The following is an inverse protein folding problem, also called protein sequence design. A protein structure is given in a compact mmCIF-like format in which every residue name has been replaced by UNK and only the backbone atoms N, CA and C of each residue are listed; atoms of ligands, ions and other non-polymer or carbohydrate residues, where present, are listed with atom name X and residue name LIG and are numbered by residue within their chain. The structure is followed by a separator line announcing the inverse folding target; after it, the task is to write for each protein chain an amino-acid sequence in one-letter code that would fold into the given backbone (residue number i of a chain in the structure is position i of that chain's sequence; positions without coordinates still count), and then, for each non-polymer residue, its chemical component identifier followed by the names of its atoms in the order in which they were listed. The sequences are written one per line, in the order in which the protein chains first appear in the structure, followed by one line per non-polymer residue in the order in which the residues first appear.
data_IF_215237920416
#
_entry.id   IF_215237920416
#
_cell.length_a   1.000
_cell.length_b   1.000
_cell.length_c   1.000
_cell.angle_alpha   90.00
_cell.angle_beta   90.00
_cell.angle_gamma   90.00
#
_symmetry.space_group_name_H-M   'P 1'
#
loop_
_entity.id
_entity.type
_entity.pdbx_description
1 polymer ?
#
# COMPACT_ATOMS: atom_id res chain seq x y z
N UNK A 1 -29.86 -33.01 9.61
CA UNK A 1 -30.56 -31.71 9.83
C UNK A 1 -29.70 -31.00 8.55
N UNK A 2 -31.07 -30.82 7.73
CA UNK A 2 -30.84 -30.12 6.23
C UNK A 2 -30.68 -28.70 6.78
N UNK A 3 -29.07 -28.00 6.58
CA UNK A 3 -29.25 -26.58 6.18
C UNK A 3 -29.55 -26.54 5.19
N UNK A 4 -30.94 -25.95 5.22
CA UNK A 4 -31.71 -25.38 4.25
C UNK A 4 -30.93 -24.48 2.75
N UNK A 5 -31.03 -24.71 1.78
CA UNK A 5 -30.55 -23.99 0.78
C UNK A 5 -31.01 -22.72 0.77
N UNK A 6 -32.23 -21.94 1.60
CA UNK A 6 -32.42 -20.81 1.49
C UNK A 6 -31.56 -19.63 2.40
N UNK A 7 -30.89 -20.28 3.52
CA UNK A 7 -29.71 -20.13 4.54
C UNK A 7 -28.32 -19.67 3.51
N UNK A 8 -28.25 -20.68 3.04
CA UNK A 8 -27.29 -20.30 1.96
C UNK A 8 -27.08 -19.81 1.34
N UNK A 9 -27.95 -19.29 0.27
CA UNK A 9 -28.41 -18.29 -0.46
C UNK A 9 -28.23 -16.59 0.11
N UNK A 10 -28.91 -16.73 1.55
CA UNK A 10 -28.99 -15.58 2.45
C UNK A 10 -27.27 -14.73 2.84
N UNK A 11 -26.59 -16.17 3.38
CA UNK A 11 -25.17 -16.05 3.62
C UNK A 11 -24.24 -15.56 2.58
N UNK A 12 -24.70 -15.79 1.50
CA UNK A 12 -23.82 -15.14 0.04
C UNK A 12 -24.45 -13.93 0.05
N UNK A 13 -25.38 -13.18 -0.17
CA UNK A 13 -25.70 -11.82 -0.06
C UNK A 13 -24.70 -11.38 0.91
N UNK A 14 -25.27 -11.66 2.24
CA UNK A 14 -24.53 -11.26 3.11
C UNK A 14 -23.28 -10.69 3.15
N UNK A 15 -22.89 -11.90 2.91
CA UNK A 15 -21.40 -11.94 2.78
C UNK A 15 -20.44 -10.64 1.55
N UNK A 16 -21.31 -10.69 0.23
CA UNK A 16 -21.00 -9.60 -0.50
C UNK A 16 -21.63 -8.07 0.20
N UNK A 17 -22.44 -8.16 0.62
CA UNK A 17 -23.06 -6.98 1.72
C UNK A 17 -21.85 -6.31 2.02
N UNK A 18 -21.04 -7.27 3.20
CA UNK A 18 -20.50 -7.04 3.78
C UNK A 18 -19.11 -6.56 3.35
N UNK A 19 -18.95 -7.34 2.13
CA UNK A 19 -17.52 -7.23 1.41
C UNK A 19 -17.71 -5.54 0.88
N UNK A 20 -19.05 -5.51 0.56
CA UNK A 20 -19.22 -4.08 -0.44
C UNK A 20 -18.86 -2.65 0.83
N UNK A 21 -19.48 -2.67 1.97
CA UNK A 21 -19.34 -2.00 3.43
C UNK A 21 -17.87 -1.64 3.66
N UNK A 22 -17.25 -3.39 3.37
CA UNK A 22 -15.71 -2.84 3.93
C UNK A 22 -15.13 -1.84 2.66
N UNK A 23 -15.67 -2.06 1.30
CA UNK A 23 -14.92 -1.19 0.73
C UNK A 23 -15.00 0.32 0.32
N UNK A 24 -16.46 0.51 0.85
CA UNK A 24 -16.97 2.00 1.09
C UNK A 24 -15.73 2.51 2.26
N UNK A 25 -15.62 1.85 3.35
CA UNK A 25 -14.89 1.91 4.47
C UNK A 25 -13.58 2.49 4.48
N UNK A 26 -12.89 1.64 3.20
CA UNK A 26 -11.40 1.74 2.43
C UNK A 26 -11.66 3.11 1.79
N UNK A 27 -12.61 3.56 1.08
CA UNK A 27 -12.85 4.50 0.26
C UNK A 27 -12.56 5.88 1.28
N UNK A 28 -13.41 5.98 2.43
CA UNK A 28 -13.44 6.93 3.26
C UNK A 28 -12.17 6.78 4.13
N UNK A 29 -11.73 5.75 4.23
CA UNK A 29 -10.23 5.83 4.92
C UNK A 29 -9.13 6.64 4.15
N UNK A 30 -9.25 6.30 3.20
CA UNK A 30 -8.31 6.82 2.10
C UNK A 30 -8.16 7.94 1.76
N UNK A 31 -9.56 8.47 1.71
CA UNK A 31 -10.04 9.91 1.56
C UNK A 31 -9.73 10.57 2.64
N UNK A 32 -9.90 10.03 3.82
CA UNK A 32 -9.36 10.91 5.24
C UNK A 32 -7.71 11.11 5.37
N UNK A 33 -7.24 9.66 4.80
CA UNK A 33 -5.81 9.55 4.85
C UNK A 33 -5.02 10.70 3.65
N UNK A 34 -5.65 11.04 2.58
CA UNK A 34 -4.99 12.25 1.63
C UNK A 34 -5.40 13.46 2.24
N UNK A 35 -6.38 13.76 3.18
CA UNK A 35 -6.84 15.19 3.69
C UNK A 35 -5.88 15.53 4.14
N UNK A 36 -5.72 14.36 5.12
CA UNK A 36 -4.93 15.01 6.74
C UNK A 36 -3.44 14.28 6.22
N UNK A 37 -2.92 13.58 5.29
CA UNK A 37 -1.36 13.64 4.22
C UNK A 37 -1.16 14.85 3.97
N UNK A 38 -1.97 15.72 3.38
CA UNK A 38 -1.82 17.30 2.28
C UNK A 38 -1.26 18.13 3.87
N UNK A 39 -2.28 17.90 5.19
CA UNK A 39 -1.86 18.89 6.05
C UNK A 39 -0.92 18.65 6.62
N UNK A 40 -0.39 17.51 6.88
CA UNK A 40 1.13 16.94 7.24
C UNK A 40 2.20 17.17 6.57
N UNK A 41 1.98 17.94 4.98
CA UNK A 41 3.07 17.96 4.23
C UNK A 41 3.19 16.66 3.38
N UNK A 42 2.86 15.52 3.23
CA UNK A 42 2.81 14.56 2.27
C UNK A 42 1.63 14.99 0.76
N UNK A 43 2.01 14.64 -0.19
CA UNK A 43 1.44 14.71 -1.32
C UNK A 43 1.42 13.40 -2.40
N UNK A 44 -0.44 12.97 -2.46
CA UNK A 44 -0.01 11.44 -2.98
C UNK A 44 0.59 11.70 -4.31
N UNK A 45 0.98 11.13 -4.55
CA UNK A 45 1.73 10.41 -6.09
C UNK A 45 0.82 9.89 -7.03
N UNK A 46 -0.31 9.30 -6.56
CA UNK A 46 -1.43 8.74 -7.36
C UNK A 46 -2.41 9.07 -6.70
N UNK A 47 -3.37 9.82 -7.87
CA UNK A 47 -4.88 9.85 -7.60
C UNK A 47 -6.08 8.77 -7.10
N UNK A 48 -5.38 7.62 -7.01
CA UNK A 48 -6.24 6.47 -6.38
C UNK A 48 -5.24 5.16 -5.69
N UNK A 49 -5.63 4.41 -4.75
CA UNK A 49 -4.67 3.28 -4.46
C UNK A 49 -4.53 2.53 -5.75
N UNK A 50 -3.17 1.93 -6.06
CA UNK A 50 -3.02 0.60 -6.50
C UNK A 50 -3.08 -0.32 -5.96
N UNK A 51 -3.84 -1.12 -6.73
CA UNK A 51 -4.20 -3.03 -7.08
C UNK A 51 -3.63 -3.93 -7.39
N UNK A 52 -3.67 -5.50 -7.15
CA UNK A 52 -3.64 -6.03 -8.03
C UNK A 52 -5.12 -6.57 -8.59
N UNK A 53 -5.19 -6.67 -10.00
CA UNK A 53 -6.66 -7.34 -10.75
C UNK A 53 -6.08 -8.40 -11.95
N UNK A 54 -6.74 -9.66 -12.00
CA UNK A 54 -6.43 -10.11 -13.06
C UNK A 54 -8.05 -10.35 -13.35
N UNK A 55 -8.21 -11.01 -14.97
CA UNK A 55 -9.33 -11.28 -15.02
C UNK A 55 -9.18 -12.90 -15.84
N UNK A 56 -8.20 -13.39 -15.88
CA UNK A 56 -7.82 -14.19 -15.96
C UNK A 56 -7.39 -15.71 -14.84
N UNK A 57 -7.42 -15.06 -13.83
CA UNK A 57 -7.20 -15.20 -12.35
C UNK A 57 -8.05 -14.80 -11.67
N UNK A 58 -8.92 -16.12 -11.07
CA UNK A 58 -10.38 -16.09 -10.05
C UNK A 58 -10.04 -14.87 -8.32
N UNK A 59 -8.71 -15.58 -7.93
CA UNK A 59 -7.95 -14.71 -7.28
C UNK A 59 -7.65 -12.77 -7.24
N UNK A 60 -7.92 -13.06 -8.79
CA UNK A 60 -7.87 -11.51 -8.65
C UNK A 60 -9.09 -11.03 -9.10
N UNK A 61 -10.38 -11.33 -9.42
CA UNK A 61 -11.63 -10.66 -9.25
C UNK A 61 -11.86 -9.96 -8.13
N UNK A 62 -11.50 -10.29 -6.86
CA UNK A 62 -11.32 -9.48 -5.78
C UNK A 62 -10.01 -8.75 -4.99
N UNK A 63 -10.69 -7.43 -4.92
CA UNK A 63 -9.34 -6.89 -4.62
C UNK A 63 -9.47 -6.93 -3.27
N UNK A 64 -8.09 -7.19 -2.67
CA UNK A 64 -7.72 -7.58 -1.45
C UNK A 64 -6.26 -7.01 -0.78
N UNK A 65 -5.91 -5.73 -1.57
CA UNK A 65 -4.30 -5.63 -1.14
C UNK A 65 -4.59 -3.77 -2.01
N UNK A 66 -5.12 -2.95 -1.28
CA UNK A 66 -4.53 -1.62 -1.65
C UNK A 66 -3.51 -0.83 -1.53
N UNK A 67 -2.33 -0.28 -1.92
CA UNK A 67 -1.31 0.58 -2.21
C UNK A 67 -1.18 2.08 -2.50
N UNK A 68 -1.24 2.39 -1.67
CA UNK A 68 -1.35 4.26 -1.61
C UNK A 68 -0.12 4.78 -1.99
N UNK A 69 0.17 5.35 -2.75
CA UNK A 69 1.92 6.05 -2.53
C UNK A 69 1.97 7.69 -2.22
N UNK A 70 2.60 8.29 -1.30
CA UNK A 70 3.28 9.48 -1.10
C UNK A 70 4.79 10.13 -1.31
N UNK A 71 4.81 11.30 -1.14
CA UNK A 71 6.10 12.10 -1.17
C UNK A 71 5.75 13.37 -0.34
N UNK A 72 6.92 13.98 0.27
CA UNK A 72 6.70 15.09 1.15
C UNK A 72 6.85 16.39 0.16
N UNK A 73 5.83 17.04 0.34
CA UNK A 73 6.36 18.11 -0.28
C UNK A 73 7.14 19.05 -0.29
N UNK A 74 8.03 18.97 0.83
CA UNK A 74 9.23 20.08 1.12
C UNK A 74 10.28 19.00 -0.10
N UNK A 75 10.16 18.05 -0.52
CA UNK A 75 11.20 16.99 -1.53
C UNK A 75 11.48 18.08 -2.82
N UNK A 76 12.24 18.13 -3.28
CA UNK A 76 12.60 19.09 -4.78
C UNK A 76 12.13 18.40 -5.54
N UNK A 77 11.36 19.32 -6.55
CA UNK A 77 10.47 18.20 -7.44
C UNK A 77 11.40 18.19 -8.56
N UNK A 78 11.16 17.07 -9.54
CA UNK A 78 11.77 16.13 -10.50
C UNK A 78 11.73 17.42 -12.08
N UNK A 79 12.49 17.34 -12.50
CA UNK A 79 13.03 18.36 -13.97
C UNK A 79 12.23 17.73 -15.22
N UNK A 80 12.26 15.67 -14.64
CA UNK A 80 11.76 15.62 -15.90
C UNK A 80 10.31 15.43 -15.69
N UNK A 81 9.75 14.83 -14.54
CA UNK A 81 8.43 14.55 -14.05
C UNK A 81 7.45 15.51 -13.35
N UNK A 82 7.11 16.84 -13.55
CA UNK A 82 7.15 17.70 -12.74
C UNK A 82 5.68 17.86 -11.73
N UNK A 83 5.08 16.20 -11.00
CA UNK A 83 4.52 15.85 -10.61
C UNK A 83 5.31 14.88 -9.90
N UNK A 84 6.21 14.90 -9.80
CA UNK A 84 6.87 13.86 -8.88
C UNK A 84 8.03 14.92 -8.41
N UNK A 85 8.20 14.38 -7.10
CA UNK A 85 9.22 14.91 -6.20
C UNK A 85 10.73 13.99 -5.57
N UNK A 86 11.82 14.70 -5.41
CA UNK A 86 13.09 13.97 -5.63
C UNK A 86 13.22 13.20 -4.19
N UNK A 87 12.51 12.42 -3.24
CA UNK A 87 13.17 12.04 -2.22
C UNK A 87 12.62 11.13 -1.63
N UNK A 88 12.27 10.49 -0.38
CA UNK A 88 11.70 9.51 -0.13
C UNK A 88 10.36 8.94 -0.95
N UNK A 89 10.12 7.80 -1.30
CA UNK A 89 8.78 7.42 -1.72
C UNK A 89 8.13 7.01 -0.55
N UNK A 90 7.19 6.78 0.02
CA UNK A 90 6.35 6.48 1.29
C UNK A 90 5.18 5.81 0.70
N UNK A 91 4.63 4.53 1.38
CA UNK A 91 3.59 3.70 1.29
C UNK A 91 2.71 3.28 2.12
N UNK A 92 1.57 3.44 2.16
CA UNK A 92 0.33 2.75 2.94
C UNK A 92 -0.56 1.76 2.56
N UNK A 93 -0.32 0.72 2.78
CA UNK A 93 -0.71 -0.42 2.63
C UNK A 93 -1.95 -1.32 3.02
N UNK A 94 -3.25 -1.42 2.58
CA UNK A 94 -4.10 -2.11 3.55
C UNK A 94 -4.25 -3.41 2.58
N UNK A 95 -3.90 -4.78 3.58
CA UNK A 95 -4.51 -6.08 3.11
C UNK A 95 -5.28 -6.68 4.07
N UNK A 96 -6.45 -7.44 3.10
CA UNK A 96 -7.68 -7.46 3.87
C UNK A 96 -7.82 -9.09 3.88
N UNK A 97 -6.67 -10.01 2.86
CA UNK A 97 -6.64 -11.53 3.26
C UNK A 97 -5.57 -12.04 4.51
N UNK A 98 -5.13 -11.51 5.45
CA UNK A 98 -4.69 -11.72 6.42
C UNK A 98 -5.62 -11.98 7.54
N UNK A 99 -5.03 -12.89 8.67
CA UNK A 99 -5.83 -13.35 9.51
C UNK A 99 -6.75 -12.18 10.30
N UNK A 100 -6.25 -10.92 10.43
CA UNK A 100 -6.61 -9.56 10.91
C UNK A 100 -6.25 -8.40 9.67
N UNK A 101 -7.31 -7.54 9.11
CA UNK A 101 -6.71 -7.10 8.39
C UNK A 101 -5.77 -5.55 8.61
N UNK A 102 -4.85 -5.81 7.81
CA UNK A 102 -3.02 -5.20 8.28
C UNK A 102 -3.08 -4.16 7.59
N UNK A 103 -2.52 -2.88 8.21
CA UNK A 103 -2.25 -1.90 7.78
C UNK A 103 -0.29 -1.49 7.45
N UNK A 104 0.08 -1.63 6.18
CA UNK A 104 1.51 -1.43 6.26
C UNK A 104 1.87 -0.42 5.82
N UNK A 105 2.59 0.21 6.68
CA UNK A 105 3.33 1.94 6.44
C UNK A 105 5.09 1.62 6.05
N UNK A 106 4.79 2.15 5.17
CA UNK A 106 6.00 1.83 3.83
C UNK A 106 7.20 2.91 3.73
N UNK A 107 7.92 2.89 4.08
CA UNK A 107 9.13 3.85 3.08
C UNK A 107 10.39 3.39 2.10
N UNK A 108 10.50 3.79 1.15
CA UNK A 108 11.10 2.93 -0.40
C UNK A 108 12.46 4.29 -0.67
N UNK A 109 13.77 3.67 -0.45
CA UNK A 109 14.53 4.34 -0.80
C UNK A 109 14.57 3.56 -2.52
N UNK A 110 14.92 4.86 -3.19
CA UNK A 110 14.22 4.96 -4.67
C UNK A 110 15.39 5.53 -5.63
N UNK A 111 16.01 4.92 -6.73
CA UNK A 111 16.64 5.72 -7.78
C UNK A 111 15.67 6.59 -8.68
N UNK A 112 15.16 7.06 -9.12
CA UNK A 112 14.73 7.67 -9.74
C UNK A 112 14.91 7.82 -11.31
N UNK A 113 15.94 7.77 -11.40
CA UNK A 113 16.39 7.47 -13.20
C UNK A 113 16.42 6.45 -13.54
N UNK A 114 15.66 5.22 -13.29
CA UNK A 114 15.11 4.50 -13.70
C UNK A 114 13.53 4.27 -13.88
N UNK A 115 12.86 5.78 -13.88
CA UNK A 115 11.54 5.96 -14.12
C UNK A 115 11.52 6.58 -15.65
N UNK A 116 10.36 5.82 -16.50
CA UNK A 116 9.92 6.56 -17.14
C UNK A 116 8.79 6.95 -17.38
N UNK A 117 7.73 6.98 -16.75
CA UNK A 117 6.63 7.58 -16.66
C UNK A 117 6.05 7.07 -14.93
N UNK A 118 5.09 8.11 -14.72
CA UNK A 118 4.41 7.90 -13.37
C UNK A 118 3.48 6.60 -13.04
N UNK A 119 3.76 6.26 -11.99
CA UNK A 119 3.01 4.90 -11.71
C UNK A 119 1.55 4.94 -12.03
N UNK A 120 0.86 4.01 -12.52
CA UNK A 120 -0.63 3.60 -12.85
C UNK A 120 -1.31 2.72 -11.74
N UNK A 121 -2.65 2.78 -11.82
CA UNK A 121 -3.11 1.56 -10.75
C UNK A 121 -2.81 0.67 -10.97
N UNK A 122 -2.50 -0.25 -12.07
CA UNK A 122 -1.87 -1.55 -12.27
C UNK A 122 -0.08 -1.68 -11.66
N UNK A 123 -0.05 -0.59 -11.38
CA UNK A 123 1.81 -0.70 -10.92
C UNK A 123 2.33 -0.93 -9.78
N UNK A 124 0.79 -1.92 -9.08
CA UNK A 124 0.99 -2.39 -7.85
C UNK A 124 2.37 -3.62 -7.26
N UNK A 125 2.28 -4.29 -7.96
CA UNK A 125 3.07 -5.29 -8.55
C UNK A 125 4.57 -4.79 -8.01
N UNK A 126 5.30 -3.69 -8.39
CA UNK A 126 6.21 -2.85 -8.51
C UNK A 126 6.85 -2.64 -7.11
N UNK A 127 5.83 -1.92 -6.58
CA UNK A 127 5.53 -1.64 -4.97
C UNK A 127 5.67 -2.22 -3.49
N UNK A 128 4.16 -3.83 -4.13
CA UNK A 128 4.32 -5.03 -3.52
C UNK A 128 5.31 -5.79 -3.43
N UNK A 129 6.23 -5.75 -4.39
CA UNK A 129 7.60 -6.78 -4.91
C UNK A 129 8.48 -6.36 -3.94
N UNK A 130 8.74 -5.82 -3.35
CA UNK A 130 9.97 -5.42 -2.23
C UNK A 130 9.69 -6.13 -0.48
N UNK A 131 8.54 -6.60 -0.82
CA UNK A 131 8.23 -7.47 0.47
C UNK A 131 7.86 -8.87 0.05
N UNK A 132 7.76 -9.54 -0.77
CA UNK A 132 6.98 -10.69 -1.86
C UNK A 132 8.12 -11.12 -2.78
N UNK A 133 8.32 -10.80 -3.10
CA UNK A 133 9.64 -11.61 -4.46
C UNK A 133 11.26 -11.59 -4.51
N UNK A 134 10.91 -12.61 -3.47
CA UNK A 134 12.27 -12.85 -3.02
C UNK A 134 13.26 -13.50 -4.15
N UNK A 135 12.95 -13.69 -5.30
CA UNK A 135 13.62 -13.38 -6.47
C UNK A 135 14.58 -12.39 -6.77
N UNK A 136 14.10 -11.10 -6.40
CA UNK A 136 14.24 -10.10 -6.68
C UNK A 136 14.92 -8.93 -5.33
N UNK A 137 14.20 -9.37 -4.03
CA UNK A 137 15.11 -8.85 -3.48
C UNK A 137 15.19 -9.70 -1.62
N UNK A 138 16.18 -9.10 -0.97
CA UNK A 138 16.48 -9.96 -0.06
C UNK A 138 15.53 -9.62 1.26
N UNK A 139 14.88 -10.90 1.76
CA UNK A 139 13.78 -9.98 2.26
C UNK A 139 13.95 -10.30 3.85
N UNK A 140 13.83 -9.48 4.83
CA UNK A 140 13.74 -10.37 6.22
C UNK A 140 12.44 -9.70 7.30
N UNK A 141 12.31 -10.17 7.92
CA UNK A 141 10.86 -9.40 8.66
C UNK A 141 11.05 -10.33 10.38
N UNK A 142 11.49 -9.20 11.41
CA UNK A 142 11.86 -8.98 12.64
C UNK A 142 9.85 -8.65 13.19
N UNK A 143 9.37 -9.47 13.98
CA UNK A 143 8.38 -9.20 14.61
C UNK A 143 7.40 -8.73 13.34
N UNK A 144 7.06 -6.94 13.56
CA UNK A 144 6.09 -6.47 12.85
C UNK A 144 7.35 -5.73 11.84
N UNK A 145 8.26 -5.26 12.05
CA UNK A 145 8.80 -4.66 11.21
C UNK A 145 9.74 -5.44 9.71
N UNK A 146 9.83 -5.14 8.38
CA UNK A 146 9.93 -5.87 7.24
C UNK A 146 10.95 -5.01 6.62
N UNK A 147 12.25 -5.40 6.06
CA UNK A 147 13.19 -4.81 5.50
C UNK A 147 13.04 -5.80 4.33
N UNK A 148 13.70 -5.01 3.61
CA UNK A 148 14.34 -5.21 2.07
C UNK A 148 15.66 -4.72 1.27
N UNK A 149 16.34 -5.34 0.74
CA UNK A 149 17.46 -4.87 -0.43
C UNK A 149 17.36 -5.52 -1.50
N UNK A 150 16.99 -4.80 -2.23
CA UNK A 150 16.93 -5.01 -3.99
C UNK A 150 18.23 -5.46 -4.71
N UNK A 151 18.15 -7.00 -5.17
CA UNK A 151 19.47 -7.71 -5.91
C UNK A 151 19.38 -6.64 -6.75
N UNK A 152 20.53 -6.89 -7.59
CA UNK A 152 21.01 -6.29 -8.69
C UNK A 152 19.89 -6.72 -10.40
N UNK A 153 19.24 -8.08 -10.38
CA UNK A 153 18.27 -8.01 -11.04
C UNK A 153 16.94 -7.46 -10.93
N UNK A 154 16.86 -7.11 -10.00
CA UNK A 154 15.33 -6.15 -9.17
C UNK A 154 15.61 -5.13 -9.68
N UNK A 155 16.69 -4.05 -9.73
CA UNK A 155 16.55 -2.93 -9.62
C UNK A 155 15.88 -2.22 -11.10
N UNK A 156 16.05 -2.54 -11.90
CA UNK A 156 15.61 -1.82 -13.15
C UNK A 156 13.87 -2.23 -13.08
N UNK A 157 13.42 -3.51 -12.90
CA UNK A 157 12.77 -4.36 -12.94
C UNK A 157 11.30 -3.37 -11.64
N UNK A 158 11.67 -2.77 -10.93
CA UNK A 158 10.85 -2.40 -9.66
C UNK A 158 11.81 -0.55 -9.47
N UNK A 159 11.73 -0.68 -10.70
CA UNK A 159 12.10 1.11 -11.37
C UNK A 159 12.88 1.88 -9.82
N UNK A 160 14.21 1.47 -9.80
CA UNK A 160 14.98 1.82 -8.99
C UNK A 160 14.94 1.71 -7.67
N UNK A 161 13.95 0.53 -7.06
CA UNK A 161 14.05 0.56 -5.68
C UNK A 161 15.06 -0.18 -4.83
N UNK A 162 15.67 0.33 -4.61
CA UNK A 162 17.38 0.13 -3.38
C UNK A 162 16.98 -0.83 -2.27
N UNK A 163 15.89 -0.21 -1.89
CA UNK A 163 15.48 -1.08 -0.32
C UNK A 163 14.38 -0.02 -0.02
N UNK A 164 13.62 -0.85 0.39
CA UNK A 164 12.65 -0.50 1.89
C UNK A 164 12.31 -1.48 3.15
N UNK A 165 11.96 -0.63 4.23
CA UNK A 165 11.66 -0.78 5.22
C UNK A 165 9.57 -0.74 5.47
N UNK A 166 9.00 -1.71 6.17
CA UNK A 166 7.54 -1.40 6.45
C UNK A 166 7.91 -1.81 7.99
N UNK A 167 6.28 -1.09 8.47
CA UNK A 167 5.97 -1.63 9.78
C UNK A 167 4.71 -2.02 9.97
N UNK A 168 4.27 -3.08 9.75
CA UNK A 168 2.71 -3.31 9.92
C UNK A 168 1.83 -3.15 11.13
N UNK A 169 1.12 -2.94 11.52
CA UNK A 169 -0.23 -2.54 12.22
C UNK A 169 -1.02 -3.23 11.93
N UNK A 170 -2.22 -3.40 13.25
CA UNK A 170 -3.89 -3.89 12.79
C UNK A 170 -4.01 -2.88 12.17
N UNK A 171 -5.22 -2.87 11.17
CA UNK A 171 -5.88 -1.87 10.87
C UNK A 171 -7.17 -1.41 10.97
N UNK A 172 -7.72 -2.02 12.10
CA UNK A 172 -8.91 -2.00 13.00
C UNK A 172 -8.32 -0.92 14.53
N UNK A 173 -7.35 -0.38 14.51
CA UNK A 173 -6.84 0.43 15.60
C UNK A 173 -6.52 1.59 15.21
N UNK A 174 -6.55 1.69 14.05
CA UNK A 174 -6.99 3.41 13.18
C UNK A 174 -8.65 3.14 12.86
N UNK A 175 -8.95 4.63 13.65
CA UNK A 175 -10.55 4.58 14.33
C UNK A 175 -11.11 6.10 13.83
N UNK A 176 -9.89 7.30 13.58
CA UNK A 176 -10.26 8.40 14.01
C UNK A 176 -9.28 9.21 13.22
N UNK A 177 -9.43 10.35 12.53
CA UNK A 177 -8.54 11.53 12.13
C UNK A 177 -7.39 11.84 13.09
N UNK A 178 -7.40 11.38 14.43
CA UNK A 178 -6.26 11.89 15.02
C UNK A 178 -5.35 10.50 15.29
N UNK A 179 -5.89 8.98 14.94
CA UNK A 179 -5.51 7.77 14.62
C UNK A 179 -4.75 8.09 13.64
N UNK A 180 -4.77 8.36 12.30
CA UNK A 180 -4.48 8.59 10.89
C UNK A 180 -2.87 9.95 11.17
N UNK A 181 -3.19 10.39 11.96
CA UNK A 181 -2.11 11.72 12.00
C UNK A 181 -1.09 11.14 12.76
N UNK A 182 -1.31 10.39 14.25
CA UNK A 182 -0.17 9.58 15.01
C UNK A 182 -0.13 8.82 14.49
N UNK A 183 -0.83 7.23 14.46
CA UNK A 183 -0.35 6.44 14.21
C UNK A 183 0.02 5.92 12.75
N UNK A 184 -0.11 6.35 12.03
CA UNK A 184 0.04 6.32 10.04
C UNK A 184 1.21 7.77 9.84
N UNK A 185 0.42 9.11 10.20
CA UNK A 185 1.61 9.60 9.25
C UNK A 185 2.49 10.33 9.72
N UNK A 186 2.72 10.31 11.13
CA UNK A 186 4.30 10.73 11.84
C UNK A 186 4.55 9.12 12.04
N UNK A 187 4.49 8.08 11.97
CA UNK A 187 4.84 7.06 11.88
C UNK A 187 5.60 6.70 10.85
N UNK A 188 5.04 7.23 9.87
CA UNK A 188 5.90 6.83 8.43
C UNK A 188 6.80 8.04 8.32
N UNK A 189 7.03 9.00 8.93
CA UNK A 189 8.36 10.11 8.81
C UNK A 189 9.06 9.52 9.91
N UNK A 190 8.99 8.72 10.67
CA UNK A 190 10.11 8.07 11.83
C UNK A 190 10.86 6.77 10.94
N UNK A 191 10.27 6.11 9.75
CA UNK A 191 11.06 4.98 9.41
C UNK A 191 12.17 5.42 9.12
N UNK A 192 13.17 5.43 9.59
CA UNK A 192 14.36 4.89 9.34
C UNK A 192 14.88 3.43 9.09
N UNK A 193 16.20 3.63 7.94
CA UNK A 193 17.00 2.34 7.52
C UNK A 193 18.17 2.65 8.61
N UNK A 194 18.15 1.29 9.27
CA UNK A 194 19.26 0.76 10.07
C UNK A 194 20.54 0.99 9.16
#
# INVERSE_FOLDING_TARGET
MSVTLNEQGQNISAAVEVLLETYKNLEIFFSELDRVGEEEGFVTLTPRFMRWKSDTDYTGWLIQDFLKLYQLEADPVSETFPDLRIGNLFGVEVRLNEKYPVLSLIRYDVDYSHWTRMPAVSDHWVFYGPFKYENFFDINKVGNRWTSTTREKGIKRHWGIKRAIAVDLQLVDVKSVQDIRLQVLEKLKELTFD
#
